data_IF_912881647081
#
_entry.id   IF_912881647081
#
_cell.length_a   1.000
_cell.length_b   1.000
_cell.length_c   1.000
_cell.angle_alpha   90.00
_cell.angle_beta   90.00
_cell.angle_gamma   90.00
#
_symmetry.space_group_name_H-M   'P 1'
#
loop_
_entity.id
_entity.type
_entity.pdbx_description
1 polymer ?
#
# COMPACT_ATOMS: atom_id res chain seq x y z
N UNK A 1 5.68 4.38 18.27
CA UNK A 1 5.83 5.96 18.02
C UNK A 1 5.27 6.23 16.77
N UNK A 2 4.82 7.42 16.78
CA UNK A 2 3.67 7.43 15.92
C UNK A 2 4.52 8.21 14.31
N UNK A 3 3.79 7.95 12.99
CA UNK A 3 4.41 7.83 12.05
C UNK A 3 4.15 9.35 11.47
N UNK A 4 4.61 10.43 11.70
CA UNK A 4 4.53 11.89 10.95
C UNK A 4 4.40 11.77 9.46
N UNK A 5 3.14 12.09 9.11
CA UNK A 5 2.52 12.15 7.60
C UNK A 5 3.00 13.73 7.16
N UNK A 6 4.11 14.09 6.24
CA UNK A 6 3.66 15.49 5.52
C UNK A 6 3.09 14.95 4.05
N UNK A 7 2.84 16.64 3.63
CA UNK A 7 2.43 16.38 2.22
C UNK A 7 2.75 18.07 1.39
N UNK A 8 3.39 17.32 0.45
CA UNK A 8 3.51 19.13 -0.57
C UNK A 8 3.48 18.34 -2.07
N UNK A 9 3.86 19.65 -2.76
CA UNK A 9 3.39 19.69 -4.71
C UNK A 9 4.94 19.69 -4.91
N UNK A 10 5.74 19.69 -4.33
CA UNK A 10 7.53 19.35 -4.99
C UNK A 10 7.49 18.77 -4.34
N UNK A 11 8.64 18.04 -4.54
CA UNK A 11 9.51 16.86 -4.08
C UNK A 11 10.91 17.38 -3.38
N UNK A 12 10.92 18.66 -4.05
CA UNK A 12 12.12 19.33 -2.70
C UNK A 12 11.96 20.13 -1.68
N UNK A 13 10.70 20.36 -1.46
CA UNK A 13 10.03 20.98 -0.58
C UNK A 13 10.12 19.90 1.01
N UNK A 14 10.79 19.02 0.56
CA UNK A 14 11.63 17.46 2.06
C UNK A 14 12.32 18.42 2.57
N UNK A 15 13.14 19.12 1.67
CA UNK A 15 14.69 19.40 2.66
C UNK A 15 14.16 20.63 3.81
N UNK A 16 13.15 21.18 3.44
CA UNK A 16 12.25 21.48 4.74
C UNK A 16 12.32 20.70 6.14
N UNK A 17 12.01 19.58 6.02
CA UNK A 17 11.77 18.47 7.34
C UNK A 17 13.61 17.77 7.55
N UNK A 18 14.38 18.27 6.55
CA UNK A 18 15.82 17.56 6.78
C UNK A 18 16.89 18.31 7.32
N UNK A 19 16.48 19.41 7.72
CA UNK A 19 17.15 20.80 8.64
C UNK A 19 17.70 20.17 9.80
N UNK A 20 16.76 19.11 10.49
CA UNK A 20 17.59 18.82 12.16
C UNK A 20 18.18 17.15 11.79
N UNK A 21 19.20 17.39 10.55
CA UNK A 21 19.46 16.07 10.82
C UNK A 21 21.25 16.68 10.39
N UNK A 22 22.15 16.03 11.00
CA UNK A 22 23.81 16.23 10.69
C UNK A 22 24.12 16.15 9.44
N UNK A 23 23.29 14.77 9.29
CA UNK A 23 24.16 14.34 8.06
C UNK A 23 22.82 12.86 7.42
N UNK A 24 22.24 13.55 6.31
CA UNK A 24 21.89 12.95 5.21
C UNK A 24 22.32 12.22 4.21
N UNK A 25 21.76 10.73 4.10
CA UNK A 25 22.50 10.15 2.90
C UNK A 25 20.87 9.30 2.78
N UNK A 26 21.06 9.39 1.15
CA UNK A 26 19.81 9.15 0.20
C UNK A 26 20.16 7.61 -0.64
N UNK A 27 19.28 6.92 -0.47
CA UNK A 27 18.86 5.90 -1.24
C UNK A 27 17.67 5.79 -2.20
N UNK A 28 17.90 5.95 -3.65
CA UNK A 28 17.13 5.61 -4.41
C UNK A 28 16.48 4.58 -5.67
N UNK A 29 15.23 4.52 -5.91
CA UNK A 29 15.27 3.64 -7.27
C UNK A 29 15.92 4.26 -8.57
N UNK A 30 16.49 3.98 -9.54
CA UNK A 30 17.13 4.57 -10.20
C UNK A 30 16.38 4.93 -11.61
N UNK A 31 15.00 4.26 -11.79
CA UNK A 31 13.81 5.33 -12.49
C UNK A 31 13.81 6.10 -11.92
N UNK A 32 13.71 6.93 -10.42
CA UNK A 32 13.82 8.31 -10.22
C UNK A 32 14.50 9.44 -10.03
N UNK A 33 15.85 8.63 -10.52
CA UNK A 33 17.00 9.37 -10.37
C UNK A 33 17.25 11.24 -10.38
N UNK A 34 16.73 11.60 -11.27
CA UNK A 34 15.87 13.26 -11.59
C UNK A 34 15.55 13.61 -10.23
N UNK A 35 14.43 12.70 -9.27
CA UNK A 35 13.68 13.51 -8.30
C UNK A 35 14.70 13.22 -7.38
N UNK A 36 15.39 13.03 -7.20
CA UNK A 36 16.60 12.36 -5.91
C UNK A 36 17.91 13.19 -6.31
N UNK A 37 18.48 13.51 -7.14
CA UNK A 37 19.17 14.91 -7.50
C UNK A 37 19.07 16.07 -7.21
N UNK A 38 17.67 16.36 -7.61
CA UNK A 38 17.00 17.19 -6.99
C UNK A 38 16.64 18.01 -5.95
N UNK A 39 16.66 16.49 -4.94
CA UNK A 39 16.72 16.82 -3.57
C UNK A 39 17.47 17.10 -2.71
N UNK A 40 19.34 16.05 -3.09
CA UNK A 40 20.23 16.67 -3.07
C UNK A 40 20.53 17.25 -3.10
N UNK A 41 20.36 18.09 -4.09
CA UNK A 41 21.45 19.57 -4.96
C UNK A 41 20.25 20.27 -4.02
N UNK A 42 18.67 20.27 -3.42
CA UNK A 42 18.24 21.55 -2.96
C UNK A 42 18.84 21.19 -1.64
N UNK A 43 19.28 20.08 -0.85
CA UNK A 43 19.36 19.74 0.43
C UNK A 43 20.73 20.35 0.73
N UNK A 44 22.26 20.19 -0.27
CA UNK A 44 23.37 20.75 -0.25
C UNK A 44 23.04 22.18 -0.23
N UNK A 45 22.24 22.89 -1.42
CA UNK A 45 21.88 24.61 -1.23
C UNK A 45 21.70 25.27 0.33
N UNK A 46 21.16 24.13 1.22
CA UNK A 46 20.63 24.89 2.45
C UNK A 46 21.48 24.66 3.41
N UNK A 47 22.71 24.19 2.98
CA UNK A 47 23.94 23.71 3.92
C UNK A 47 24.44 25.42 3.98
N UNK A 48 25.06 25.85 5.36
CA UNK A 48 25.20 27.18 5.46
C UNK A 48 26.87 26.89 4.87
N UNK A 49 27.87 28.18 3.94
CA UNK A 49 28.59 27.64 3.45
C UNK A 49 29.58 27.53 4.47
N UNK A 50 30.91 26.54 4.16
CA UNK A 50 31.83 25.81 5.27
C UNK A 50 31.45 24.72 5.74
N UNK A 51 30.44 23.97 5.26
CA UNK A 51 30.61 22.50 5.31
C UNK A 51 30.93 21.65 3.64
N UNK A 52 31.78 20.68 4.22
CA UNK A 52 32.09 19.94 2.65
C UNK A 52 31.56 19.53 2.48
N UNK A 53 31.23 19.21 1.12
CA UNK A 53 30.09 18.59 0.09
C UNK A 53 31.04 16.88 0.60
N UNK A 54 30.34 16.04 1.27
CA UNK A 54 30.52 14.86 0.87
C UNK A 54 30.15 14.26 -0.35
N UNK A 55 31.40 13.67 -0.67
CA UNK A 55 31.12 12.85 -1.86
C UNK A 55 30.18 12.10 -2.41
N UNK A 56 29.14 11.83 -2.78
CA UNK A 56 28.35 10.95 -3.15
C UNK A 56 27.29 10.42 -1.64
N UNK A 57 26.74 11.37 -1.28
CA UNK A 57 25.38 10.83 -0.29
C UNK A 57 24.14 10.67 -1.12
N UNK A 58 24.25 9.99 -2.67
CA UNK A 58 23.62 9.55 -3.27
C UNK A 58 23.24 7.65 -3.57
N UNK A 59 22.68 6.86 -3.39
CA UNK A 59 22.75 5.55 -3.64
C UNK A 59 21.79 5.27 -4.85
N UNK A 60 21.94 4.77 -5.99
CA UNK A 60 20.83 4.59 -6.88
C UNK A 60 20.86 2.83 -6.71
N UNK A 61 19.47 2.43 -6.78
CA UNK A 61 19.27 1.13 -6.52
C UNK A 61 18.43 0.93 -8.04
N UNK A 62 18.69 -0.73 -8.40
CA UNK A 62 18.38 -1.23 -9.30
C UNK A 62 17.38 -2.22 -8.87
N UNK A 63 15.84 -1.41 -8.63
CA UNK A 63 14.65 -1.96 -8.15
C UNK A 63 14.24 -2.64 -8.93
N UNK A 64 13.81 -4.12 -7.92
CA UNK A 64 12.52 -4.96 -9.08
C UNK A 64 12.48 -6.26 -7.37
N UNK A 65 11.36 -7.07 -7.81
CA UNK A 65 10.93 -7.55 -6.77
C UNK A 65 12.05 -9.13 -6.39
N UNK A 66 13.12 -9.06 -7.88
CA UNK A 66 13.95 -10.22 -7.59
C UNK A 66 15.30 -9.69 -7.16
N UNK A 67 15.27 -8.25 -6.51
CA UNK A 67 16.28 -7.51 -6.09
C UNK A 67 15.74 -7.16 -4.78
N UNK A 68 14.85 -7.47 -4.43
CA UNK A 68 14.24 -7.12 -3.07
C UNK A 68 14.75 -8.49 -1.88
N UNK A 69 15.78 -7.88 -1.91
CA UNK A 69 16.81 -9.15 -1.18
C UNK A 69 17.52 -8.73 0.32
N UNK A 70 18.36 -9.58 0.87
CA UNK A 70 19.14 -9.20 2.01
C UNK A 70 20.25 -9.02 1.56
N UNK A 71 20.38 -9.16 0.02
CA UNK A 71 22.07 -8.82 -0.36
C UNK A 71 22.19 -7.23 -1.02
N UNK A 72 20.89 -6.63 -1.17
CA UNK A 72 20.74 -5.15 -1.83
C UNK A 72 21.06 -4.83 0.11
N UNK A 73 20.27 -5.22 0.68
CA UNK A 73 20.46 -4.45 2.47
C UNK A 73 21.86 -4.53 2.98
N UNK A 74 22.25 -5.84 2.57
CA UNK A 74 23.66 -5.71 2.74
C UNK A 74 24.44 -4.92 2.07
N UNK A 75 24.66 -4.44 0.62
CA UNK A 75 24.78 -3.33 -0.09
C UNK A 75 24.70 -1.82 0.54
N UNK A 76 23.02 -1.23 0.87
CA UNK A 76 22.80 0.29 1.51
C UNK A 76 24.04 0.11 2.80
N UNK A 77 23.96 -1.04 3.49
CA UNK A 77 24.58 -1.27 5.31
C UNK A 77 25.92 -1.04 4.58
N UNK A 78 26.88 -1.56 3.39
CA UNK A 78 28.21 -1.26 3.04
C UNK A 78 28.31 -0.18 2.34
N UNK A 79 27.77 0.63 2.25
CA UNK A 79 27.49 2.08 1.00
C UNK A 79 27.39 2.67 2.48
N UNK A 80 27.01 2.80 2.79
CA UNK A 80 26.75 3.69 4.40
C UNK A 80 27.88 2.99 5.24
N UNK A 81 28.37 2.45 5.87
CA UNK A 81 29.73 2.07 6.11
C UNK A 81 31.00 2.60 5.28
N UNK A 82 31.58 2.79 4.22
CA UNK A 82 32.11 3.44 3.04
C UNK A 82 32.21 4.66 3.15
N UNK A 83 30.81 5.76 3.46
CA UNK A 83 30.91 7.32 3.34
C UNK A 83 30.74 7.45 4.83
N UNK A 84 31.12 6.66 5.49
CA UNK A 84 31.43 6.67 7.46
C UNK A 84 29.90 7.23 8.08
N UNK A 85 28.63 6.96 7.86
CA UNK A 85 27.43 7.36 7.75
C UNK A 85 27.27 7.03 9.87
N UNK A 86 27.52 7.68 10.41
CA UNK A 86 27.10 7.53 12.06
C UNK A 86 25.74 7.20 12.46
N UNK A 87 25.59 7.38 13.62
CA UNK A 87 24.18 6.79 14.87
C UNK A 87 23.56 7.79 14.64
N UNK A 88 24.04 8.60 14.26
CA UNK A 88 22.88 9.63 14.19
C UNK A 88 22.57 10.62 12.37
N UNK A 89 23.27 9.59 11.73
CA UNK A 89 22.62 9.79 10.58
C UNK A 89 20.94 9.63 10.25
N UNK A 90 20.69 9.82 9.17
CA UNK A 90 19.18 10.16 8.46
C UNK A 90 19.51 9.43 7.19
N UNK A 91 18.63 8.27 6.97
CA UNK A 91 18.44 7.57 5.94
C UNK A 91 17.15 7.94 5.17
N UNK A 92 17.52 8.79 4.04
CA UNK A 92 16.09 9.06 3.28
C UNK A 92 16.33 8.03 1.88
N UNK A 93 15.13 7.71 1.56
CA UNK A 93 14.23 6.50 0.88
C UNK A 93 13.62 6.93 -0.07
N UNK A 94 13.92 7.54 -1.47
CA UNK A 94 13.05 7.76 -2.64
C UNK A 94 12.87 7.02 -3.35
N UNK A 95 11.50 6.26 -3.67
CA UNK A 95 11.48 5.04 -4.09
C UNK A 95 10.10 4.71 -4.12
N UNK A 96 9.39 3.55 -4.75
CA UNK A 96 8.49 2.72 -4.49
C UNK A 96 8.48 2.34 -3.31
N UNK A 97 7.31 1.10 -2.86
CA UNK A 97 7.30 0.19 -1.50
C UNK A 97 8.53 -0.73 -1.75
N UNK A 98 9.17 -1.31 -2.86
CA UNK A 98 10.20 -2.37 -2.71
C UNK A 98 11.47 -1.58 -2.31
N UNK A 99 12.14 -0.08 -2.83
CA UNK A 99 12.83 0.96 -2.22
C UNK A 99 12.80 0.84 -0.67
N UNK A 100 11.15 1.72 -0.35
CA UNK A 100 10.87 2.01 1.22
C UNK A 100 11.07 0.57 2.38
N UNK A 101 11.21 -0.56 1.86
CA UNK A 101 10.93 -1.77 2.52
C UNK A 101 12.89 -2.18 2.64
N UNK A 102 13.45 -1.88 1.71
CA UNK A 102 14.78 -2.69 1.62
C UNK A 102 15.36 -1.45 2.61
N UNK A 103 15.63 -0.04 2.35
CA UNK A 103 15.67 1.06 3.02
C UNK A 103 15.59 1.43 4.61
N UNK A 104 14.76 0.72 4.70
CA UNK A 104 13.87 1.01 6.47
C UNK A 104 14.45 -0.15 6.93
N UNK A 105 14.45 -1.21 6.34
CA UNK A 105 15.28 -2.50 7.00
C UNK A 105 16.54 -2.62 6.98
N UNK A 106 17.48 -1.87 6.15
CA UNK A 106 18.94 -1.81 6.59
C UNK A 106 19.13 -0.54 7.60
N UNK A 107 18.03 0.48 7.74
CA UNK A 107 18.39 1.36 8.32
C UNK A 107 17.95 1.05 9.86
N UNK A 108 17.14 -0.04 10.10
CA UNK A 108 16.62 -0.48 11.15
C UNK A 108 17.92 -1.51 11.82
N UNK A 109 18.72 -2.02 10.97
CA UNK A 109 19.78 -3.23 11.64
C UNK A 109 21.49 -2.47 11.55
N UNK A 110 21.19 -1.16 10.87
CA UNK A 110 22.85 -0.67 10.22
C UNK A 110 23.12 -0.18 11.61
N UNK A 111 24.22 -0.28 12.24
CA UNK A 111 24.78 0.17 13.76
C UNK A 111 23.71 0.09 14.83
N UNK A 112 22.76 -1.07 14.67
CA UNK A 112 21.89 -1.56 15.85
C UNK A 112 20.92 -0.42 15.60
N UNK A 113 20.30 0.54 14.33
CA UNK A 113 19.26 0.82 13.88
C UNK A 113 19.62 2.58 13.87
N UNK A 114 19.78 3.22 12.76
CA UNK A 114 19.52 4.89 12.10
C UNK A 114 18.44 5.41 11.97
N UNK A 115 18.22 6.51 11.83
CA UNK A 115 17.32 7.13 11.48
C UNK A 115 16.59 7.03 10.14
N UNK A 116 15.43 6.99 9.97
CA UNK A 116 15.17 6.58 8.13
C UNK A 116 13.69 7.76 8.18
N UNK A 117 13.91 8.02 6.65
CA UNK A 117 12.81 8.92 6.45
C UNK A 117 12.60 8.23 5.34
N UNK A 118 10.95 8.32 4.74
CA UNK A 118 10.69 8.28 2.94
C UNK A 118 9.91 9.49 2.30
N UNK A 119 10.42 8.99 1.04
CA UNK A 119 9.46 9.54 0.08
C UNK A 119 8.88 8.89 -1.05
N UNK A 120 8.12 8.45 -0.89
CA UNK A 120 7.27 7.27 -1.57
C UNK A 120 7.19 7.91 -3.32
N UNK A 121 7.19 7.14 -4.31
CA UNK A 121 7.26 7.53 -5.26
C UNK A 121 6.46 7.06 -6.55
N UNK A 122 5.51 6.06 -6.17
CA UNK A 122 4.65 5.01 -6.66
C UNK A 122 3.29 5.59 -6.16
N UNK A 123 2.20 5.54 -6.62
CA UNK A 123 1.10 5.90 -5.84
C UNK A 123 0.41 4.63 -4.59
N UNK A 124 0.83 3.55 -5.13
CA UNK A 124 0.78 2.75 -4.28
C UNK A 124 1.53 2.73 -2.33
N UNK A 125 2.63 3.03 -3.09
CA UNK A 125 3.24 3.73 -1.58
C UNK A 125 3.20 4.75 -1.16
N UNK A 126 2.69 5.85 -1.62
CA UNK A 126 2.16 7.33 -0.80
C UNK A 126 0.78 6.97 0.09
N UNK A 127 -0.08 5.88 -0.63
CA UNK A 127 -1.10 5.65 -0.02
C UNK A 127 -1.47 4.28 1.02
N UNK A 128 -0.25 3.45 0.75
CA UNK A 128 -0.34 2.64 1.69
C UNK A 128 1.24 1.65 1.86
N UNK A 129 1.92 1.47 1.23
CA UNK A 129 3.24 0.73 1.23
C UNK A 129 4.26 1.14 2.01
N UNK A 130 4.30 2.72 2.05
CA UNK A 130 5.35 3.64 2.94
C UNK A 130 4.70 3.47 4.24
N UNK A 131 3.39 3.43 4.57
CA UNK A 131 2.80 3.78 6.04
C UNK A 131 2.57 2.27 6.78
N UNK A 132 3.01 2.47 7.93
CA UNK A 132 2.99 1.44 9.18
C UNK A 132 3.55 0.65 9.29
N UNK A 133 5.22 0.89 9.11
CA UNK A 133 6.02 0.86 9.61
C UNK A 133 7.25 -0.76 9.24
N UNK A 134 6.23 -1.63 8.13
CA UNK A 134 6.55 -3.11 8.15
C UNK A 134 7.38 -2.75 6.81
N UNK A 135 8.81 -3.10 7.14
CA UNK A 135 10.08 -3.44 6.67
C UNK A 135 10.70 -4.84 6.32
N UNK A 136 11.37 -5.01 4.90
CA UNK A 136 11.78 -6.25 5.19
C UNK A 136 12.00 -6.85 3.55
N UNK A 137 12.21 -7.90 3.30
CA UNK A 137 13.19 -8.34 1.35
C UNK A 137 12.25 -9.84 1.81
N UNK A 138 12.41 -10.24 0.43
CA UNK A 138 12.43 -11.71 0.22
C UNK A 138 13.57 -12.53 0.77
N UNK A 139 12.74 -13.83 1.07
CA UNK A 139 14.12 -14.96 1.31
C UNK A 139 13.67 -16.23 0.34
N UNK A 140 13.92 -16.37 -0.23
CA UNK A 140 14.46 -18.13 -1.06
C UNK A 140 12.87 -17.78 -1.92
N UNK A 141 11.62 -18.03 -1.84
CA UNK A 141 10.31 -18.41 -2.41
C UNK A 141 9.33 -17.48 -1.69
N UNK A 142 9.44 -17.23 -0.43
CA UNK A 142 8.65 -16.19 0.43
C UNK A 142 8.47 -14.82 0.81
N UNK A 143 7.85 -13.89 0.33
CA UNK A 143 7.78 -12.63 -0.06
C UNK A 143 8.07 -11.87 1.54
N UNK A 144 8.59 -10.98 1.89
CA UNK A 144 8.40 -9.73 3.30
C UNK A 144 9.03 -11.25 4.03
N UNK A 145 9.19 -12.40 4.37
CA UNK A 145 9.90 -13.02 5.64
C UNK A 145 10.54 -12.58 6.37
N UNK A 146 11.51 -11.75 5.91
CA UNK A 146 12.83 -11.31 6.82
C UNK A 146 12.49 -9.76 6.93
N UNK A 147 12.71 -9.36 7.74
CA UNK A 147 11.92 -7.85 8.45
C UNK A 147 11.68 -7.59 9.54
N UNK A 148 11.33 -6.29 9.99
CA UNK A 148 11.14 -5.92 11.10
C UNK A 148 9.85 -4.70 11.38
N UNK A 149 9.24 -4.33 12.10
CA UNK A 149 8.13 -3.30 12.59
C UNK A 149 8.41 -2.31 13.43
N UNK A 150 9.34 -1.08 12.54
CA UNK A 150 9.87 -0.14 12.78
C UNK A 150 9.01 1.41 12.31
N UNK A 151 8.87 2.39 12.81
CA UNK A 151 8.12 3.59 11.80
C UNK A 151 9.55 4.54 11.63
N UNK A 152 9.24 4.61 10.32
CA UNK A 152 9.82 6.10 9.64
C UNK A 152 10.10 7.90 10.46
N UNK A 153 10.91 8.62 10.31
CA UNK A 153 10.67 9.17 11.48
C UNK A 153 9.46 10.57 10.71
N UNK A 154 9.54 9.96 9.32
CA UNK A 154 8.56 10.68 8.59
C UNK A 154 8.47 10.15 7.44
N UNK A 155 7.03 10.05 6.73
CA UNK A 155 6.84 10.20 5.08
C UNK A 155 6.40 11.44 4.57
N UNK A 156 6.85 11.54 3.61
CA UNK A 156 6.65 12.76 2.64
C UNK A 156 5.80 12.70 1.50
N UNK A 157 4.92 12.56 1.52
CA UNK A 157 3.75 12.54 -0.16
C UNK A 157 3.41 14.29 -0.68
N UNK A 158 4.06 13.30 -2.21
CA UNK A 158 4.39 14.25 -3.28
C UNK A 158 3.66 13.56 -4.42
N UNK A 159 2.83 14.18 -4.94
CA UNK A 159 1.92 13.66 -6.25
C UNK A 159 2.67 14.09 -7.79
N UNK A 160 3.45 15.22 -7.22
CA UNK A 160 4.38 15.78 -8.63
C UNK A 160 5.16 14.54 -9.29
N UNK A 161 5.68 13.15 -8.46
CA UNK A 161 6.31 12.33 -8.66
C UNK A 161 5.79 11.23 -9.52
N UNK A 162 4.30 10.91 -9.38
CA UNK A 162 3.47 10.31 -10.31
C UNK A 162 3.44 10.34 -11.36
N UNK A 163 3.49 12.05 -12.21
CA UNK A 163 4.00 12.27 -13.75
C UNK A 163 4.22 11.05 -14.51
N UNK A 164 5.29 10.50 -13.92
CA UNK A 164 6.25 9.49 -14.78
C UNK A 164 5.82 8.08 -14.60
N UNK A 165 5.14 7.87 -13.58
CA UNK A 165 4.58 6.83 -13.39
C UNK A 165 3.81 6.02 -14.26
N UNK A 166 4.00 4.41 -14.63
CA UNK A 166 3.05 4.28 -15.32
C UNK A 166 1.25 3.83 -14.83
N UNK A 167 0.44 4.15 -15.95
CA UNK A 167 -0.70 4.43 -15.75
C UNK A 167 -1.33 2.80 -14.89
N UNK A 168 -0.46 1.96 -15.07
CA UNK A 168 -1.34 0.60 -14.35
C UNK A 168 -0.48 0.73 -13.05
N UNK A 169 0.54 1.39 -12.92
CA UNK A 169 1.03 1.14 -11.24
C UNK A 169 0.20 2.21 -10.80
N UNK A 170 -0.34 3.53 -11.69
CA UNK A 170 -1.43 4.13 -10.83
C UNK A 170 -2.47 3.47 -10.26
N UNK A 171 -2.91 2.95 -11.14
CA UNK A 171 -4.36 2.37 -10.72
C UNK A 171 -4.16 1.21 -9.38
N UNK A 172 -2.58 0.90 -9.59
CA UNK A 172 -2.38 -0.20 -8.19
C UNK A 172 -2.61 0.74 -6.35
N UNK A 173 -2.36 1.85 -7.18
CA UNK A 173 -2.61 2.95 -5.67
C UNK A 173 -3.95 3.33 -5.75
N UNK A 174 -4.70 2.91 -6.98
CA UNK A 174 -5.98 3.52 -6.82
C UNK A 174 -6.89 2.53 -5.98
N UNK A 175 -6.70 1.38 -6.75
CA UNK A 175 -7.27 0.42 -5.43
C UNK A 175 -7.01 0.23 -4.18
N UNK A 176 -5.89 0.51 -3.77
CA UNK A 176 -4.90 0.55 -2.01
C UNK A 176 -6.09 2.18 -1.54
N UNK A 177 -6.23 3.02 -2.43
CA UNK A 177 -6.82 4.16 -1.98
C UNK A 177 -8.51 3.57 -1.70
N UNK A 178 -8.58 3.62 -2.70
CA UNK A 178 -10.45 2.92 -2.52
C UNK A 178 -10.66 2.04 -1.72
N UNK A 179 -9.63 1.18 -1.43
CA UNK A 179 -9.98 0.05 -0.14
C UNK A 179 -9.98 0.56 1.49
N UNK A 180 -8.71 1.69 1.15
CA UNK A 180 -8.74 2.83 2.68
C UNK A 180 -9.86 3.24 3.04
N UNK A 181 -10.89 3.98 2.16
CA UNK A 181 -11.82 4.48 1.96
C UNK A 181 -13.25 3.29 2.10
N UNK A 182 -13.20 2.64 1.67
CA UNK A 182 -13.91 1.75 2.09
C UNK A 182 -13.84 1.27 3.44
N UNK A 183 -12.82 1.41 3.99
CA UNK A 183 -12.52 0.53 5.72
C UNK A 183 -12.97 2.28 6.11
N UNK A 184 -12.70 3.26 6.32
CA UNK A 184 -13.12 4.55 6.63
C UNK A 184 -13.40 5.56 6.04
N UNK A 185 -14.50 5.89 5.55
CA UNK A 185 -14.99 7.01 4.49
C UNK A 185 -15.27 8.24 5.66
N UNK A 186 -14.56 8.57 6.37
CA UNK A 186 -14.70 10.02 7.24
C UNK A 186 -14.12 10.96 5.90
N UNK A 187 -15.33 12.15 6.34
CA UNK A 187 -15.58 13.38 4.64
C UNK A 187 -15.66 12.87 3.56
N UNK A 188 -16.47 12.00 3.17
CA UNK A 188 -17.16 11.35 1.95
C UNK A 188 -15.41 11.20 0.88
N UNK A 189 -14.97 11.06 1.24
CA UNK A 189 -13.03 10.33 0.65
C UNK A 189 -13.48 9.50 -0.33
N UNK A 190 -14.38 8.72 -0.49
CA UNK A 190 -14.42 7.59 -0.72
C UNK A 190 -15.12 7.85 -2.45
N UNK A 191 -16.21 9.28 -1.96
CA UNK A 191 -17.04 9.78 -3.23
C UNK A 191 -16.40 10.58 -4.07
N UNK A 192 -15.05 10.77 -3.52
CA UNK A 192 -14.58 12.28 -4.15
C UNK A 192 -13.03 11.51 -4.47
N UNK A 193 -12.89 10.12 -4.40
CA UNK A 193 -11.79 9.22 -5.22
C UNK A 193 -12.37 8.69 -6.31
N UNK A 194 -13.76 8.20 -6.21
CA UNK A 194 -14.12 7.58 -7.31
C UNK A 194 -14.94 9.08 -8.71
N UNK A 195 -15.14 9.94 -7.99
CA UNK A 195 -15.32 11.13 -8.78
C UNK A 195 -13.35 11.80 -9.84
N UNK A 196 -12.53 11.94 -9.03
CA UNK A 196 -11.50 12.23 -9.07
C UNK A 196 -10.59 10.70 -10.28
N UNK A 197 -10.66 9.65 -9.68
CA UNK A 197 -10.06 8.46 -10.52
C UNK A 197 -10.94 8.02 -11.81
N UNK A 198 -12.66 8.22 -12.28
CA UNK A 198 -12.51 8.05 -13.24
C UNK A 198 -12.61 9.05 -13.98
N UNK A 199 -12.22 10.66 -13.49
CA UNK A 199 -12.17 12.14 -14.55
C UNK A 199 -10.79 11.59 -15.35
N UNK A 200 -9.87 10.60 -14.26
CA UNK A 200 -8.19 10.47 -14.91
C UNK A 200 -8.47 9.44 -16.10
N UNK A 201 -9.11 8.07 -15.66
CA UNK A 201 -9.38 7.46 -16.30
C UNK A 201 -10.28 7.44 -17.46
N UNK A 202 -11.22 8.20 -17.66
CA UNK A 202 -11.95 8.43 -19.34
C UNK A 202 -10.84 9.65 -19.91
N UNK A 203 -9.90 10.45 -19.12
CA UNK A 203 -9.09 11.00 -20.02
C UNK A 203 -8.72 10.46 -21.24
N UNK A 204 -8.04 11.23 -22.74
CA UNK A 204 -7.61 10.52 -23.66
C UNK A 204 -6.30 10.44 -23.05
N UNK A 205 -5.62 11.54 -22.53
CA UNK A 205 -4.38 12.14 -21.92
C UNK A 205 -4.53 11.58 -20.17
N UNK A 206 -4.11 10.70 -19.09
CA UNK A 206 -3.99 10.26 -18.49
C UNK A 206 -2.84 10.92 -17.87
N UNK A 207 -2.04 11.38 -18.29
CA UNK A 207 -0.51 11.49 -17.71
C UNK A 207 -1.01 13.24 -17.48
N UNK A 208 -1.71 13.88 -18.49
CA UNK A 208 -2.06 15.19 -18.43
C UNK A 208 -3.08 15.29 -17.07
N UNK A 209 -3.97 14.34 -17.28
CA UNK A 209 -5.44 13.87 -16.61
C UNK A 209 -4.36 13.97 -15.08
N UNK A 210 -3.96 13.15 -13.97
CA UNK A 210 -3.02 13.51 -13.44
C UNK A 210 -2.35 14.35 -12.95
N UNK A 211 -1.66 14.86 -14.09
CA UNK A 211 -1.17 16.13 -13.42
C UNK A 211 -2.23 17.46 -13.40
N UNK A 212 -3.62 17.81 -14.10
CA UNK A 212 -4.19 18.52 -13.26
C UNK A 212 -4.88 18.20 -12.24
N UNK A 213 -5.16 16.89 -11.62
CA UNK A 213 -5.67 16.85 -10.56
C UNK A 213 -4.69 16.52 -9.32
N UNK A 214 -3.55 16.78 -9.45
CA UNK A 214 -2.18 16.46 -8.43
C UNK A 214 -2.77 17.11 -6.67
N UNK A 215 -3.26 18.32 -6.99
CA UNK A 215 -3.86 18.52 -5.69
C UNK A 215 -5.16 17.97 -4.94
N UNK A 216 -5.54 17.47 -5.48
CA UNK A 216 -6.93 16.43 -5.12
C UNK A 216 -6.29 15.01 -4.90
N UNK A 217 -5.48 14.46 -5.58
CA UNK A 217 -4.70 13.46 -5.26
C UNK A 217 -3.86 13.57 -4.39
N UNK A 218 -3.13 14.96 -3.85
CA UNK A 218 -2.22 14.80 -2.79
C UNK A 218 -3.15 14.48 -1.57
N UNK A 219 -4.26 15.71 -1.24
CA UNK A 219 -5.45 15.40 -0.28
C UNK A 219 -5.87 14.30 -0.03
N UNK A 220 -6.28 13.05 -1.14
CA UNK A 220 -6.65 12.01 -1.11
C UNK A 220 -5.49 10.88 -0.53
N UNK A 221 -4.44 11.41 -0.91
CA UNK A 221 -3.10 9.91 -0.66
C UNK A 221 -2.94 10.22 0.76
N UNK A 222 -2.88 11.86 1.23
CA UNK A 222 -2.39 12.53 2.60
C UNK A 222 -3.62 11.98 3.81
N UNK A 223 -5.02 12.10 3.43
CA UNK A 223 -6.15 11.41 4.10
C UNK A 223 -5.71 9.61 4.08
N UNK A 224 -5.88 9.24 3.08
CA UNK A 224 -5.61 7.76 3.26
C UNK A 224 -4.01 7.29 4.16
N UNK A 225 -3.22 7.84 4.27
CA UNK A 225 -1.91 7.68 4.74
C UNK A 225 -2.51 8.18 6.08
N UNK A 226 -2.81 8.72 6.50
CA UNK A 226 -3.52 9.18 8.19
C UNK A 226 -4.56 8.18 8.41
N UNK A 227 -5.36 7.96 7.75
CA UNK A 227 -6.33 7.00 8.35
C UNK A 227 -5.70 5.64 8.57
N UNK A 228 -4.77 5.33 7.45
CA UNK A 228 -4.13 3.85 7.46
C UNK A 228 -3.15 3.75 9.25
N UNK A 229 -2.29 5.69 9.28
CA UNK A 229 -1.31 5.34 10.43
C UNK A 229 -1.73 5.39 11.34
N UNK A 230 -3.27 6.16 11.81
CA UNK A 230 -4.20 6.22 12.96
C UNK A 230 -4.72 4.78 13.08
N UNK A 231 -4.93 3.51 12.60
CA UNK A 231 -5.36 2.21 12.83
C UNK A 231 -4.09 1.63 12.91
N UNK A 232 -2.89 1.36 12.25
CA UNK A 232 -1.84 1.09 12.84
C UNK A 232 -0.89 1.55 14.32
N UNK A 233 -0.94 2.92 14.43
CA UNK A 233 -0.85 3.45 15.98
C UNK A 233 -2.00 2.57 16.98
N UNK A 234 -2.67 2.27 16.36
CA UNK A 234 -3.95 1.62 17.86
C UNK A 234 -3.57 0.37 17.48
N UNK A 235 -3.30 -0.52 16.92
CA UNK A 235 -2.76 -1.92 16.68
C UNK A 235 -1.23 -1.87 15.78
N UNK A 236 -0.06 -1.94 16.30
CA UNK A 236 1.53 -2.48 15.32
C UNK A 236 1.69 -3.44 14.80
N UNK A 237 1.14 -4.34 15.96
CA UNK A 237 1.50 -5.51 15.61
C UNK A 237 0.35 -6.64 15.15
N UNK A 238 -0.56 -6.07 14.18
CA UNK A 238 -1.96 -6.41 13.72
C UNK A 238 -2.51 -7.99 14.19
N UNK A 239 -2.71 -7.66 15.60
CA UNK A 239 -3.48 -8.59 16.36
C UNK A 239 -5.34 -8.28 16.36
N UNK A 240 -5.74 -7.21 15.79
CA UNK A 240 -6.37 -6.69 15.97
C UNK A 240 -7.16 -5.92 14.80
N UNK A 241 -7.66 -4.68 14.94
CA UNK A 241 -8.14 -3.69 14.14
C UNK A 241 -7.16 -3.47 12.69
N UNK A 242 -5.69 -3.80 13.31
CA UNK A 242 -4.84 -3.55 11.79
C UNK A 242 -5.12 -4.51 10.92
N UNK A 243 -5.93 -6.08 10.92
CA UNK A 243 -6.73 -6.68 10.06
C UNK A 243 -7.24 -5.80 9.02
N UNK A 244 -8.36 -5.27 9.15
CA UNK A 244 -9.36 -4.55 8.76
C UNK A 244 -8.51 -3.94 7.31
N UNK A 245 -7.37 -3.93 7.23
CA UNK A 245 -6.17 -3.32 6.39
C UNK A 245 -6.04 -4.58 5.11
N UNK A 246 -6.18 -5.78 5.15
CA UNK A 246 -6.69 -6.83 4.43
C UNK A 246 -8.08 -6.89 4.02
N UNK A 247 -8.76 -6.23 3.90
CA UNK A 247 -9.66 -6.17 3.47
C UNK A 247 -9.62 -6.49 1.61
N UNK A 248 -10.30 -7.64 0.93
CA UNK A 248 -9.69 -7.82 -0.57
C UNK A 248 -8.38 -8.58 -0.26
N UNK A 249 -7.76 -8.87 0.21
CA UNK A 249 -6.61 -9.92 0.23
C UNK A 249 -6.52 -11.08 0.40
N UNK A 250 -7.61 -11.33 0.84
CA UNK A 250 -7.81 -13.12 1.13
C UNK A 250 -7.98 -13.71 -0.02
N UNK A 251 -8.74 -12.94 -1.04
CA UNK A 251 -9.12 -13.34 -2.48
C UNK A 251 -8.00 -12.77 -3.32
N UNK A 252 -6.87 -11.49 -3.07
CA UNK A 252 -5.90 -10.93 -4.11
C UNK A 252 -4.94 -12.14 -3.51
N UNK A 253 -4.71 -12.60 -2.79
CA UNK A 253 -3.65 -13.00 -2.77
C UNK A 253 -3.34 -14.60 -3.49
N UNK A 254 -5.06 -14.97 -3.68
CA UNK A 254 -5.14 -16.05 -4.10
C UNK A 254 -5.02 -16.18 -5.69
N UNK A 255 -5.73 -14.92 -6.00
CA UNK A 255 -5.41 -14.39 -7.57
C UNK A 255 -3.85 -14.39 -8.01
N UNK A 256 -3.23 -13.55 -7.47
CA UNK A 256 -1.90 -13.62 -7.83
C UNK A 256 -0.98 -15.15 -7.33
N UNK A 257 -1.09 -16.09 -6.66
CA UNK A 257 -0.70 -17.03 -6.72
C UNK A 257 -1.24 -18.14 -7.67
N UNK A 258 -2.71 -18.03 -8.27
CA UNK A 258 -3.07 -18.38 -9.63
C UNK A 258 -2.23 -18.09 -11.01
N UNK A 259 -2.19 -16.92 -10.46
CA UNK A 259 -1.76 -16.16 -11.98
C UNK A 259 -0.06 -16.40 -12.07
N UNK A 260 0.73 -16.72 -11.21
CA UNK A 260 2.07 -16.50 -11.27
C UNK A 260 2.45 -17.91 -11.22
N UNK A 261 1.61 -19.15 -10.68
CA UNK A 261 1.46 -20.61 -11.12
C UNK A 261 0.88 -21.35 -12.22
N UNK A 262 0.66 -20.28 -13.16
CA UNK A 262 -0.04 -20.96 -14.67
C UNK A 262 1.10 -20.16 -15.95
N UNK A 263 1.97 -19.46 -15.48
CA UNK A 263 2.76 -18.59 -16.19
C UNK A 263 2.30 -18.17 -17.13
N UNK A 264 1.49 -17.21 -16.58
CA UNK A 264 0.96 -16.24 -17.31
C UNK A 264 2.33 -14.67 -16.88
N UNK A 265 2.52 -14.66 -18.88
CA UNK A 265 4.11 -14.01 -18.89
C UNK A 265 3.92 -12.81 -18.02
N UNK A 266 5.21 -12.34 -17.85
CA UNK A 266 5.56 -11.43 -16.66
C UNK A 266 4.91 -10.24 -16.70
N UNK A 267 5.20 -9.76 -18.30
CA UNK A 267 4.78 -8.80 -19.04
C UNK A 267 2.97 -8.53 -18.85
N UNK A 268 2.16 -9.86 -18.98
CA UNK A 268 0.61 -9.79 -19.02
C UNK A 268 0.02 -10.04 -17.39
N UNK A 269 0.43 -9.95 -16.46
CA UNK A 269 0.51 -10.92 -15.33
C UNK A 269 -0.59 -9.55 -14.57
N UNK A 270 -1.49 -10.50 -13.20
CA UNK A 270 -2.38 -9.37 -12.49
C UNK A 270 -1.14 -8.83 -11.73
N UNK A 271 -1.47 -7.47 -11.75
CA UNK A 271 -1.02 -6.76 -10.89
C UNK A 271 -1.86 -7.05 -9.82
N UNK A 272 -0.73 -6.57 -8.16
CA UNK A 272 -1.47 -6.30 -6.55
C UNK A 272 -2.42 -5.57 -6.57
N UNK A 273 -2.53 -4.08 -7.66
CA UNK A 273 -4.00 -3.59 -7.45
C UNK A 273 -4.83 -3.73 -7.98
N UNK A 274 -4.85 -4.60 -9.33
CA UNK A 274 -5.68 -5.74 -9.87
C UNK A 274 -6.36 -6.77 -9.33
N UNK A 275 -5.61 -7.47 -8.51
CA UNK A 275 -6.10 -8.35 -7.80
C UNK A 275 -6.85 -7.91 -6.55
N UNK A 276 -5.81 -6.88 -5.78
CA UNK A 276 -6.56 -6.55 -4.33
C UNK A 276 -8.17 -5.50 -5.18
N UNK A 277 -8.60 -4.72 -6.41
CA UNK A 277 -9.66 -4.29 -6.57
C UNK A 277 -10.81 -5.61 -6.58
N UNK A 278 -10.30 -7.00 -7.96
CA UNK A 278 -11.19 -8.02 -7.72
C UNK A 278 -11.51 -8.49 -6.52
N UNK A 279 -10.43 -8.93 -5.68
CA UNK A 279 -10.85 -9.04 -4.42
C UNK A 279 -11.37 -8.34 -3.54
N UNK A 280 -11.83 -7.14 -3.61
CA UNK A 280 -12.92 -6.29 -2.85
C UNK A 280 -14.45 -6.69 -2.97
N UNK A 281 -14.46 -6.80 -4.57
CA UNK A 281 -15.64 -7.32 -5.43
C UNK A 281 -16.08 -8.21 -4.90
N UNK A 282 -15.25 -9.41 -4.45
CA UNK A 282 -15.40 -10.66 -4.22
C UNK A 282 -16.00 -10.71 -2.56
N UNK A 283 -15.11 -9.92 -1.92
CA UNK A 283 -15.49 -9.60 -0.11
C UNK A 283 -17.09 -8.81 -0.42
N UNK A 284 -17.08 -8.12 -1.22
CA UNK A 284 -18.45 -7.29 -0.98
C UNK A 284 -19.54 -8.58 -1.55
N UNK A 285 -19.14 -9.82 -2.67
CA UNK A 285 -20.37 -10.35 -2.86
C UNK A 285 -20.58 -11.43 -1.58
N UNK A 286 -19.35 -11.91 -0.67
CA UNK A 286 -19.46 -12.44 0.14
C UNK A 286 -20.03 -11.76 1.44
N UNK A 287 -20.04 -10.51 1.35
CA UNK A 287 -20.43 -9.72 2.88
C UNK A 287 -22.12 -10.25 2.48
N UNK A 288 -23.01 -9.47 1.30
CA UNK A 288 -24.34 -9.92 0.71
C UNK A 288 -24.64 -11.22 1.21
N UNK A 289 -23.60 -12.07 0.88
CA UNK A 289 -24.30 -13.28 1.36
C UNK A 289 -24.34 -14.10 2.56
N UNK A 290 -23.47 -13.13 3.66
CA UNK A 290 -23.10 -13.53 4.95
C UNK A 290 -24.30 -13.12 5.72
N UNK A 291 -24.60 -11.32 5.18
CA UNK A 291 -25.78 -10.71 6.07
C UNK A 291 -27.00 -10.78 5.66
N UNK A 292 -27.58 -11.56 3.76
CA UNK A 292 -28.72 -11.31 3.59
C UNK A 292 -29.31 -12.69 4.71
N UNK A 293 -30.36 -12.76 5.34
CA UNK A 293 -31.01 -13.76 6.31
C UNK A 293 -31.94 -15.02 5.65
N UNK A 294 -32.09 -14.99 4.05
CA UNK A 294 -32.70 -15.09 3.16
C UNK A 294 -31.87 -16.47 2.47
N UNK A 295 -30.95 -16.64 2.60
CA UNK A 295 -29.67 -17.98 2.02
C UNK A 295 -29.47 -18.96 2.72
N UNK A 296 -30.08 -19.98 2.29
CA UNK A 296 -30.22 -21.32 3.16
C UNK A 296 -28.88 -21.44 4.15
N UNK A 297 -27.51 -20.70 3.76
CA UNK A 297 -26.27 -21.35 4.10
C UNK A 297 -25.79 -20.19 5.38
N UNK A 298 -26.99 -19.28 5.62
CA UNK A 298 -26.84 -17.94 6.89
C UNK A 298 -26.32 -18.57 8.46
N UNK A 299 -24.66 -18.63 7.97
CA UNK A 299 -23.83 -19.35 9.06
C UNK A 299 -24.13 -18.11 9.86
N UNK A 300 -25.24 -17.89 10.76
CA UNK A 300 -25.10 -16.70 12.06
C UNK A 300 -24.99 -17.48 13.27
N UNK A 301 -23.79 -17.31 13.75
CA UNK A 301 -23.20 -17.67 15.21
C UNK A 301 -24.61 -16.57 16.08
N UNK A 302 -24.89 -17.20 16.93
CA UNK A 302 -26.07 -16.43 17.99
C UNK A 302 -25.80 -15.00 18.48
N UNK A 303 -24.83 -14.61 17.96
CA UNK A 303 -23.98 -13.27 18.80
C UNK A 303 -24.57 -12.07 18.19
N UNK A 304 -25.63 -12.33 17.07
CA UNK A 304 -26.15 -11.59 15.99
C UNK A 304 -27.66 -11.31 16.77
N UNK A 305 -28.26 -11.45 17.53
CA UNK A 305 -29.55 -11.40 17.69
C UNK A 305 -29.92 -9.68 17.65
N UNK A 306 -29.96 -8.86 17.05
CA UNK A 306 -30.48 -7.78 17.16
C UNK A 306 -30.51 -6.19 16.10
N UNK A 307 -29.99 -6.88 14.95
CA UNK A 307 -30.04 -5.49 14.30
C UNK A 307 -30.11 -6.17 12.71
N UNK A 308 -31.50 -6.00 12.29
CA UNK A 308 -32.17 -5.93 10.80
C UNK A 308 -31.27 -5.14 9.65
N UNK A 309 -29.84 -5.49 9.61
CA UNK A 309 -29.32 -4.58 8.91
C UNK A 309 -28.95 -4.91 7.55
N UNK A 310 -29.60 -4.72 6.30
CA UNK A 310 -29.55 -5.03 4.79
C UNK A 310 -28.40 -4.40 4.59
N UNK A 311 -27.29 -4.93 4.22
CA UNK A 311 -25.88 -4.09 3.15
C UNK A 311 -26.89 -3.66 2.22
N UNK A 312 -27.73 -2.37 2.43
CA UNK A 312 -28.20 -1.58 1.16
C UNK A 312 -27.94 -0.07 0.90
N UNK A 313 -27.29 0.17 -0.30
CA UNK A 313 -27.24 1.59 -0.10
C UNK A 313 -28.56 2.25 -0.37
N UNK A 314 -28.30 3.58 -0.26
CA UNK A 314 -28.98 4.74 -0.07
C UNK A 314 -30.62 4.82 -1.32
N UNK A 315 -29.94 4.02 -2.53
CA UNK A 315 -30.99 4.04 -3.52
C UNK A 315 -31.71 2.44 -3.92
N UNK A 316 -31.28 1.46 -3.13
CA UNK A 316 -31.90 0.12 -3.50
C UNK A 316 -30.75 -0.62 -4.32
N UNK A 317 -29.59 -0.28 -4.60
CA UNK A 317 -28.37 -0.63 -5.55
C UNK A 317 -28.01 -1.76 -4.28
N UNK A 318 -27.19 -3.05 -5.10
CA UNK A 318 -26.86 -3.51 -3.66
C UNK A 318 -25.28 -3.13 -3.51
N UNK A 319 -24.60 -3.44 -2.39
CA UNK A 319 -23.14 -2.99 -2.27
C UNK A 319 -21.51 -3.48 -3.41
N UNK A 320 -22.46 -4.79 -3.43
CA UNK A 320 -21.36 -5.57 -5.14
C UNK A 320 -21.80 -4.43 -5.85
N UNK A 321 -23.10 -4.13 -6.82
CA UNK A 321 -23.04 -3.38 -7.79
C UNK A 321 -22.61 -2.18 -7.57
N UNK A 322 -22.58 -1.63 -6.83
CA UNK A 322 -21.98 -0.22 -6.23
C UNK A 322 -20.77 0.00 -6.59
N UNK A 323 -19.92 -1.22 -5.94
CA UNK A 323 -18.77 -1.32 -6.11
C UNK A 323 -18.04 -1.78 -7.13
N UNK A 324 -19.15 -2.29 -8.14
CA UNK A 324 -18.82 -2.78 -9.96
C UNK A 324 -18.57 -1.71 -10.24
N UNK A 325 -19.73 -0.77 -10.32
CA UNK A 325 -20.19 0.41 -11.18
C UNK A 325 -18.51 1.49 -10.71
N UNK A 326 -18.24 1.45 -9.62
CA UNK A 326 -17.25 2.35 -9.41
C UNK A 326 -16.07 2.21 -9.83
N UNK A 327 -15.67 0.72 -9.48
CA UNK A 327 -14.65 0.32 -9.74
C UNK A 327 -13.96 0.19 -11.34
N UNK A 328 -15.41 0.06 -11.94
CA UNK A 328 -15.24 0.38 -13.82
C UNK A 328 -14.86 1.44 -14.07
N UNK A 329 -15.86 2.55 -13.66
CA UNK A 329 -15.64 4.00 -13.85
C UNK A 329 -13.96 4.44 -13.70
N UNK A 330 -13.46 4.03 -12.90
CA UNK A 330 -11.94 4.26 -12.08
C UNK A 330 -10.81 2.93 -13.08
N UNK A 331 -11.64 2.45 -13.84
CA UNK A 331 -10.76 1.51 -14.97
C UNK A 331 -10.25 0.57 -14.26
N UNK A 332 -10.46 0.41 -12.94
CA UNK A 332 -10.52 -1.01 -12.08
C UNK A 332 -10.94 -2.23 -12.38
N UNK A 333 -10.50 -3.33 -13.04
CA UNK A 333 -11.37 -4.93 -13.07
C UNK A 333 -11.62 -5.42 -11.76
N UNK A 334 -12.94 -5.49 -12.44
CA UNK A 334 -14.24 -5.97 -11.74
C UNK A 334 -14.75 -7.15 -11.72
N UNK A 335 -13.94 -8.21 -12.37
CA UNK A 335 -14.17 -9.66 -12.28
C UNK A 335 -12.69 -10.40 -12.41
N UNK A 336 -12.62 -11.49 -12.17
CA UNK A 336 -11.63 -12.58 -11.93
C UNK A 336 -11.51 -13.44 -12.49
N UNK A 337 -10.50 -13.36 -13.48
CA UNK A 337 -10.46 -14.58 -14.88
C UNK A 337 -10.25 -15.88 -14.55
N UNK A 338 -10.38 -16.00 -13.45
CA UNK A 338 -10.01 -17.51 -12.51
C UNK A 338 -11.36 -17.77 -12.21
N UNK A 339 -11.49 -19.68 -12.40
CA UNK A 339 -12.47 -20.55 -12.24
C UNK A 339 -12.43 -20.36 -10.45
N UNK A 340 -13.61 -20.52 -9.46
CA UNK A 340 -13.73 -20.39 -7.93
C UNK A 340 -12.90 -21.56 -7.69
N UNK A 341 -12.77 -23.14 -8.35
CA UNK A 341 -12.47 -24.09 -8.26
C UNK A 341 -10.71 -23.86 -7.54
N UNK A 342 -10.38 -22.89 -8.55
CA UNK A 342 -8.73 -22.29 -8.50
C UNK A 342 -8.68 -21.39 -7.69
N UNK A 343 -9.50 -20.94 -7.42
CA UNK A 343 -8.88 -20.01 -6.01
C UNK A 343 -8.98 -20.30 -4.56
N UNK A 344 -9.73 -21.53 -4.41
CA UNK A 344 -10.08 -22.09 -3.09
C UNK A 344 -9.09 -23.10 -3.09
N UNK A 345 -8.25 -23.67 -4.20
CA UNK A 345 -7.11 -24.83 -3.88
C UNK A 345 -5.96 -23.74 -3.20
N UNK A 346 -5.99 -22.49 -3.96
CA UNK A 346 -4.96 -21.13 -3.33
C UNK A 346 -5.62 -20.62 -2.23
N UNK A 347 -6.34 -20.35 -1.68
CA UNK A 347 -6.69 -19.96 -0.67
C UNK A 347 -6.38 -20.91 0.26
N UNK A 348 -6.79 -22.50 0.46
CA UNK A 348 -6.29 -23.97 1.35
C UNK A 348 -4.69 -23.94 1.70
N UNK A 349 -4.15 -23.45 0.23
CA UNK A 349 -2.62 -23.53 0.59
C UNK A 349 -2.22 -22.44 1.18
N UNK A 350 -2.30 -21.13 0.76
CA UNK A 350 -1.54 -19.83 1.34
C UNK A 350 -1.99 -19.79 3.18
N UNK A 351 -3.10 -20.33 3.58
CA UNK A 351 -3.67 -20.33 4.96
C UNK A 351 -3.43 -21.98 5.38
N UNK A 352 -2.26 -21.61 6.15
CA UNK A 352 -1.67 -22.10 7.09
C UNK A 352 -2.70 -21.35 8.60
N UNK A 353 -3.41 -21.72 8.36
CA UNK A 353 -5.20 -21.18 9.61
C UNK A 353 -3.89 -21.20 10.59
N UNK A 354 -4.36 -20.18 11.62
CA UNK A 354 -4.20 -20.34 12.91
C UNK A 354 -5.25 -20.77 13.74
N UNK A 355 -4.73 -22.35 13.67
CA UNK A 355 -6.24 -23.34 13.91
C UNK A 355 -7.35 -23.67 13.32
N UNK A 356 -6.99 -23.62 11.79
CA UNK A 356 -8.01 -23.72 10.78
C UNK A 356 -9.17 -22.72 10.92
N UNK A 357 -8.70 -21.35 11.30
CA UNK A 357 -9.55 -19.93 11.24
C UNK A 357 -9.25 -19.18 10.36
N UNK A 358 -9.91 -18.15 9.34
CA UNK A 358 -9.70 -17.44 8.66
C UNK A 358 -10.49 -15.53 9.01
N UNK A 359 -9.51 -15.04 9.46
CA UNK A 359 -9.86 -13.74 9.58
C UNK A 359 -10.28 -12.83 8.23
N UNK A 360 -11.76 -13.33 8.00
CA UNK A 360 -12.54 -12.23 6.84
C UNK A 360 -12.85 -10.97 7.12
N UNK A 361 -12.46 -10.17 6.42
CA UNK A 361 -12.65 -8.64 6.06
C UNK A 361 -14.28 -8.49 6.11
N UNK A 362 -15.16 -8.21 5.58
CA UNK A 362 -16.72 -8.26 5.08
C UNK A 362 -17.04 -6.57 5.43
N UNK A 363 -17.71 -6.60 4.08
CA UNK A 363 -18.51 -4.73 3.80
C UNK A 363 -19.24 -5.32 4.44
N UNK A 364 -20.09 -4.25 5.35
CA UNK A 364 -21.07 -4.11 6.05
C UNK A 364 -21.67 -2.42 5.16
N UNK A 365 -20.95 -1.89 4.76
CA UNK A 365 -21.37 -0.63 4.35
C UNK A 365 -19.84 0.04 4.37
N UNK A 366 -19.55 1.10 2.92
CA UNK A 366 -18.65 1.92 2.39
C UNK A 366 -18.28 2.89 3.99
N UNK A 367 -17.15 2.68 4.51
CA UNK A 367 -17.14 3.20 5.93
C UNK A 367 -16.92 2.35 6.98
N UNK A 368 -17.36 1.04 7.13
CA UNK A 368 -17.70 0.01 8.02
C UNK A 368 -17.68 -1.05 7.53
N UNK A 369 -16.47 -1.94 8.04
CA UNK A 369 -16.12 -3.26 7.77
C UNK A 369 -15.96 -4.21 9.45
N UNK A 370 -15.81 -5.27 8.71
CA UNK A 370 -16.22 -6.04 10.03
C UNK A 370 -15.17 -7.35 10.05
N UNK A 371 -14.42 -7.23 11.08
CA UNK A 371 -13.84 -8.69 10.78
C UNK A 371 -13.99 -9.99 11.45
N UNK A 372 -14.88 -10.79 10.69
CA UNK A 372 -15.39 -12.22 10.61
C UNK A 372 -14.62 -13.39 11.03
N UNK A 373 -14.37 -14.24 12.22
CA UNK A 373 -13.82 -15.69 12.07
C UNK A 373 -14.30 -16.78 11.18
N UNK A 374 -13.72 -16.94 10.31
CA UNK A 374 -14.99 -18.14 9.56
C UNK A 374 -13.67 -19.28 9.43
N UNK A 375 -13.95 -20.33 9.43
CA UNK A 375 -13.47 -22.11 8.71
C UNK A 375 -13.31 -21.66 8.01
N UNK A 376 -12.21 -22.14 7.27
CA UNK A 376 -11.56 -21.91 6.13
C UNK A 376 -12.50 -23.15 5.17
N UNK A 377 -13.06 -23.87 5.51
CA UNK A 377 -13.93 -24.01 4.75
C UNK A 377 -15.48 -23.52 4.27
N UNK A 378 -15.54 -22.70 4.82
CA UNK A 378 -16.72 -21.82 5.09
C UNK A 378 -16.47 -20.40 4.33
N UNK A 379 -14.55 -20.20 4.40
CA UNK A 379 -14.68 -19.06 3.15
C UNK A 379 -14.60 -19.38 1.88
N UNK A 380 -14.15 -20.35 1.57
CA UNK A 380 -13.75 -20.98 -0.03
C UNK A 380 -15.45 -21.33 -0.55
N UNK A 381 -16.71 -21.16 0.52
CA UNK A 381 -17.70 -21.48 -0.36
C UNK A 381 -18.52 -20.33 -0.28
N UNK A 382 -17.58 -18.84 0.19
CA UNK A 382 -18.25 -17.51 -0.03
C UNK A 382 -17.93 -16.64 -1.22
#
# INVERSE_FOLDING_TARGET
>A
MKCKIYSGQKITDVTGYLKGYPDVFVVADRQVTSSAEQVVKAHEEQKLEGTLPHPSNLLLLDVSEENKSMSTVLEICKWLMDNDAGRNALLLAIGGGITTDMAGFAASIYKRGIRFAYVPTTFLSQVDAAIGGKTGVNFENYKNILGVIRQPEFTYICPEVLGTLPYRDFLSGAAELLKTFIIDNAGNNYEKAVEVLSEIHESIDRKQAIALHLAEIEELAAAAARIKAGIVERDEFECGERRKLNLGHTFAHAIESVSMSRHYCAESGISHGEAVAMGMIMAAKASEQYYNPASENSMRSDDIAGQNDTATSEEGESLKARLVRDFSRCGLPTECPFPPESLSGAMKKDKKAENGIVHFILIRAIGDVRIVDLPVESAVNL
#
